data_IF_116783689699
#
_entry.id   IF_116783689699
#
_cell.length_a   1.000
_cell.length_b   1.000
_cell.length_c   1.000
_cell.angle_alpha   90.00
_cell.angle_beta   90.00
_cell.angle_gamma   90.00
#
_symmetry.space_group_name_H-M   'P 1'
#
loop_
_entity.id
_entity.type
_entity.pdbx_description
1 polymer ?
#
# COMPACT_ATOMS: atom_id res chain seq x y z
N UNK A 1 -1.50 14.03 8.75
CA UNK A 1 -1.21 13.10 7.09
C UNK A 1 0.12 12.89 6.56
N UNK A 2 0.55 11.98 6.13
CA UNK A 2 1.83 11.63 5.39
C UNK A 2 1.67 10.74 4.25
N UNK A 3 2.18 11.30 2.94
CA UNK A 3 2.33 10.72 1.97
C UNK A 3 3.73 10.64 1.33
N UNK A 4 3.90 9.70 0.56
CA UNK A 4 5.27 8.91 0.70
C UNK A 4 4.98 8.47 -0.43
N UNK A 5 6.34 8.79 -2.27
CA UNK A 5 5.86 7.67 -3.24
C UNK A 5 6.95 6.54 -2.94
N UNK A 6 6.23 5.40 -3.37
CA UNK A 6 7.12 4.31 -2.75
C UNK A 6 6.88 3.66 -4.00
N UNK A 7 8.17 2.64 -4.83
CA UNK A 7 8.37 1.61 -5.45
C UNK A 7 7.91 0.77 -5.30
N UNK A 8 7.62 -0.27 -5.95
CA UNK A 8 6.94 -1.36 -5.46
C UNK A 8 8.20 -2.35 -5.69
N UNK A 9 8.58 -2.86 -4.84
CA UNK A 9 9.82 -3.72 -4.93
C UNK A 9 9.63 -5.57 -4.65
N UNK A 10 8.68 -5.85 -4.84
CA UNK A 10 7.65 -7.10 -4.78
C UNK A 10 8.00 -7.53 -6.15
N UNK A 11 8.80 -9.00 -6.44
CA UNK A 11 8.93 -9.27 -7.78
C UNK A 11 7.78 -9.72 -8.87
N UNK A 12 7.05 -10.09 -7.99
CA UNK A 12 5.36 -10.83 -8.92
C UNK A 12 4.66 -9.18 -8.51
N UNK A 13 4.61 -8.58 -8.17
CA UNK A 13 4.18 -7.17 -8.25
C UNK A 13 2.97 -7.29 -7.20
N UNK A 14 2.13 -6.53 -7.52
CA UNK A 14 0.54 -6.55 -6.40
C UNK A 14 -0.65 -7.51 -6.97
N UNK A 15 -0.13 -9.03 -7.04
CA UNK A 15 -0.99 -9.91 -7.45
C UNK A 15 -1.63 -10.57 -5.74
N UNK A 16 -3.16 -11.45 -6.25
CA UNK A 16 -3.77 -11.51 -5.05
C UNK A 16 -2.71 -11.90 -3.82
N UNK A 17 -2.36 -12.46 -3.88
CA UNK A 17 -0.86 -12.92 -2.90
C UNK A 17 -0.16 -12.22 -1.74
N UNK A 18 0.18 -11.41 -2.33
CA UNK A 18 0.77 -9.77 -2.13
C UNK A 18 0.09 -8.77 -1.54
N UNK A 19 -1.25 -8.69 -2.75
CA UNK A 19 -2.07 -7.94 -2.18
C UNK A 19 -3.05 -8.18 -0.68
N UNK A 20 -3.48 -9.70 -0.44
CA UNK A 20 -4.00 -10.14 0.38
C UNK A 20 -3.44 -9.57 1.62
N UNK A 21 -1.77 -9.87 1.62
CA UNK A 21 -0.69 -9.52 2.65
C UNK A 21 -0.66 -8.18 3.33
N UNK A 22 -0.49 -7.32 2.11
CA UNK A 22 -0.68 -6.04 2.20
C UNK A 22 -1.74 -5.48 3.13
N UNK A 23 -3.16 -6.11 2.84
CA UNK A 23 -4.05 -5.72 3.36
C UNK A 23 -4.43 -5.98 5.08
N UNK A 24 -3.49 -7.07 4.95
CA UNK A 24 -3.40 -7.28 6.41
C UNK A 24 -2.43 -6.56 7.60
N UNK A 25 -1.47 -5.90 6.22
CA UNK A 25 -0.29 -5.21 7.21
C UNK A 25 -1.21 -3.55 7.76
N UNK A 26 -2.31 -3.33 6.63
CA UNK A 26 -2.99 -2.35 6.62
C UNK A 26 -4.15 -2.39 7.60
N UNK A 27 -4.52 -3.69 7.86
CA UNK A 27 -5.51 -3.54 8.97
C UNK A 27 -5.06 -3.49 9.93
N UNK A 28 -3.90 -3.51 10.52
CA UNK A 28 -2.83 -3.81 11.81
C UNK A 28 -3.81 -2.23 12.30
N UNK A 29 -3.39 -0.99 11.75
CA UNK A 29 -3.68 -0.04 12.09
C UNK A 29 -5.04 0.76 11.43
N UNK A 30 -5.11 2.06 12.96
CA UNK A 30 -6.30 2.95 12.29
C UNK A 30 -6.16 3.58 11.45
N UNK A 31 -4.79 3.94 11.18
CA UNK A 31 -5.74 5.32 10.61
C UNK A 31 -5.84 4.87 8.78
N UNK A 32 -6.55 6.03 8.40
CA UNK A 32 -7.14 5.66 7.00
C UNK A 32 -5.72 5.76 5.99
N UNK A 33 -5.81 4.92 5.20
CA UNK A 33 -4.40 4.45 4.47
C UNK A 33 -4.74 4.16 2.71
N UNK A 34 -4.18 4.33 2.39
CA UNK A 34 -4.48 5.19 0.66
C UNK A 34 -3.32 4.67 -0.19
N UNK A 35 -3.31 4.01 -1.12
CA UNK A 35 -2.35 3.92 -2.42
C UNK A 35 -3.04 4.65 -3.50
N UNK A 36 -2.20 5.34 -4.07
CA UNK A 36 -2.38 6.18 -5.51
C UNK A 36 -2.01 5.74 -6.58
N UNK A 37 -2.30 5.14 -7.50
CA UNK A 37 -1.68 5.23 -8.86
C UNK A 37 -2.06 5.48 -10.00
N UNK A 38 -1.64 6.85 -10.30
CA UNK A 38 -1.90 7.73 -11.72
C UNK A 38 -3.15 8.56 -11.22
N UNK A 39 -4.43 7.90 -11.57
CA UNK A 39 -5.57 8.75 -11.08
C UNK A 39 -6.64 7.90 -10.09
N UNK A 40 -5.89 6.85 -10.14
CA UNK A 40 -6.82 5.99 -8.92
C UNK A 40 -6.47 5.86 -8.13
N UNK A 41 -7.14 5.82 -6.98
CA UNK A 41 -6.72 5.95 -5.06
C UNK A 41 -7.48 5.48 -4.90
N UNK A 42 -7.11 4.07 -4.49
CA UNK A 42 -7.96 2.63 -3.43
C UNK A 42 -8.12 2.97 -2.12
N UNK A 43 -8.55 2.56 -1.17
CA UNK A 43 -8.14 2.28 0.24
C UNK A 43 -7.63 0.53 0.79
N UNK A 44 -6.63 0.92 1.26
CA UNK A 44 -4.83 -0.28 0.86
C UNK A 44 -6.03 -1.18 2.28
N UNK A 45 -6.96 -1.33 2.94
CA UNK A 45 -7.60 -2.01 3.81
C UNK A 45 -8.58 -2.73 2.93
N UNK A 46 -8.79 -2.60 1.61
CA UNK A 46 -9.97 -3.33 0.76
C UNK A 46 -9.63 -4.03 -0.72
N UNK A 47 -9.51 -5.35 -0.26
CA UNK A 47 -9.09 -6.45 -1.21
C UNK A 47 -9.03 -6.08 -2.52
N UNK A 48 -10.88 -5.51 -2.77
CA UNK A 48 -11.39 -5.28 -3.83
C UNK A 48 -10.29 -4.09 -4.63
N UNK A 49 -10.72 -3.43 -3.43
CA UNK A 49 -9.78 -2.23 -4.13
C UNK A 49 -8.48 -1.87 -4.64
N UNK A 50 -7.62 -3.29 -3.88
CA UNK A 50 -6.36 -3.19 -3.97
C UNK A 50 -5.96 -3.95 -5.63
N UNK A 51 -6.61 -4.63 -5.76
CA UNK A 51 -6.86 -5.74 -6.51
C UNK A 51 -7.02 -4.98 -8.07
N UNK A 52 -7.72 -3.76 -7.67
CA UNK A 52 -8.01 -3.23 -9.12
C UNK A 52 -6.84 -2.56 -9.92
N UNK A 53 -5.80 -2.36 -9.05
CA UNK A 53 -4.66 -1.30 -9.50
C UNK A 53 -4.07 -2.17 -10.28
N UNK A 54 -3.53 -3.26 -10.27
CA UNK A 54 -2.66 -4.31 -10.98
C UNK A 54 -1.53 -4.06 -11.30
N UNK A 55 -0.74 -3.55 -10.56
CA UNK A 55 0.47 -2.83 -10.35
C UNK A 55 1.71 -4.05 -9.98
N UNK A 56 2.49 -3.78 -11.21
CA UNK A 56 3.63 -4.78 -11.34
C UNK A 56 4.93 -4.57 -10.14
N UNK A 57 5.91 -5.14 -10.72
CA UNK A 57 7.43 -4.58 -10.00
C UNK A 57 7.83 -3.62 -10.61
N UNK A 58 8.23 -2.79 -10.04
CA UNK A 58 8.67 -1.38 -10.43
C UNK A 58 8.21 -0.21 -10.73
N UNK A 59 6.42 -0.41 -10.34
CA UNK A 59 5.89 0.69 -10.91
C UNK A 59 6.10 1.56 -8.92
N UNK A 60 5.78 2.78 -9.14
CA UNK A 60 5.84 3.72 -8.49
C UNK A 60 4.39 4.11 -8.29
N UNK A 61 3.96 3.84 -6.71
CA UNK A 61 2.91 4.20 -6.46
C UNK A 61 3.01 5.47 -4.95
N UNK A 62 1.87 6.46 -4.68
CA UNK A 62 1.69 6.72 -3.71
C UNK A 62 1.23 6.72 -2.16
N UNK A 63 1.78 6.41 -1.51
CA UNK A 63 1.05 5.79 -0.22
C UNK A 63 0.68 7.07 0.64
N UNK A 64 -0.51 6.93 1.25
CA UNK A 64 -0.84 8.03 2.39
C UNK A 64 -1.43 7.66 3.46
N UNK A 65 -1.12 8.42 4.87
CA UNK A 65 -1.99 7.54 5.87
C UNK A 65 -2.16 8.57 6.91
N UNK A 66 -3.25 8.79 7.21
CA UNK A 66 -4.32 9.81 8.52
C UNK A 66 -4.22 9.20 9.43
N UNK A 67 -3.56 9.64 10.60
CA UNK A 67 -4.36 8.85 11.91
C UNK A 67 -3.55 9.12 13.26
N UNK A 68 -3.59 8.83 14.20
CA UNK A 68 -2.61 8.33 15.11
C UNK A 68 -1.82 7.44 14.79
N UNK A 69 -1.55 6.45 14.35
CA UNK A 69 -0.39 5.38 14.13
C UNK A 69 0.02 5.79 12.70
N UNK A 70 -0.13 7.04 12.23
CA UNK A 70 0.23 6.87 10.73
C UNK A 70 1.14 6.78 10.49
N UNK A 71 2.39 7.19 11.19
CA UNK A 71 4.12 7.30 11.04
C UNK A 71 4.16 5.71 11.31
N UNK A 72 3.37 4.36 12.13
CA UNK A 72 3.61 3.55 12.24
C UNK A 72 3.18 2.41 10.68
N UNK A 73 2.10 3.08 10.48
CA UNK A 73 1.84 2.59 9.12
C UNK A 73 2.55 2.70 7.58
N UNK A 74 2.80 3.96 7.74
CA UNK A 74 3.74 4.69 6.67
C UNK A 74 4.68 3.63 6.71
N UNK A 75 5.74 3.58 8.04
CA UNK A 75 6.63 2.59 7.84
C UNK A 75 6.74 1.23 7.48
N UNK A 76 5.64 0.54 8.42
CA UNK A 76 5.38 -0.86 8.03
C UNK A 76 5.37 -1.55 6.76
N UNK A 77 4.05 -1.01 5.92
CA UNK A 77 3.53 -0.84 4.50
C UNK A 77 4.65 -0.71 3.51
N UNK A 78 5.88 0.87 3.89
CA UNK A 78 6.62 1.04 2.76
C UNK A 78 7.73 -0.47 3.22
N UNK A 79 8.09 -0.83 4.73
CA UNK A 79 9.20 -2.02 4.32
C UNK A 79 8.54 -3.12 3.40
N UNK A 80 6.94 -3.61 3.42
CA UNK A 80 6.60 -4.57 3.28
C UNK A 80 7.03 -4.36 1.41
N UNK A 81 6.67 -3.16 0.95
CA UNK A 81 6.67 -2.86 -0.35
C UNK A 81 8.01 -2.81 -1.05
N UNK A 82 9.37 -2.42 -0.47
CA UNK A 82 10.46 -2.28 -0.61
C UNK A 82 11.42 -3.62 0.00
N UNK A 83 10.76 -3.99 0.76
CA UNK A 83 11.77 -4.94 1.27
C UNK A 83 11.90 -6.21 0.83
N UNK A 84 12.21 -6.71 -0.17
CA UNK A 84 11.71 -7.88 -1.22
C UNK A 84 13.29 -8.59 -1.91
#
# INVERSE_FOLDING_TARGET
MIKKPITIQIPSGLEARPVALLVQVASQFESDIYVESEQRRVNAKSIMGMMTLGLDAGEEITLSANGEDEEAAMSSIEQYLSNQ
#
